data_IF_898773205398
#
_entry.id   IF_898773205398
#
_cell.length_a   1.000
_cell.length_b   1.000
_cell.length_c   1.000
_cell.angle_alpha   90.00
_cell.angle_beta   90.00
_cell.angle_gamma   90.00
#
_symmetry.space_group_name_H-M   'P 1'
#
loop_
_entity.id
_entity.type
_entity.pdbx_description
1 polymer ?
#
# COMPACT_ATOMS: atom_id res chain seq x y z
N UNK A 1 20.72 -6.36 2.09
CA UNK A 1 21.62 -5.17 2.18
C UNK A 1 22.67 -6.15 0.96
N UNK A 2 23.12 -5.55 0.18
CA UNK A 2 23.78 -5.77 -1.28
C UNK A 2 24.98 -6.42 -0.54
N UNK A 3 25.66 -7.79 -1.04
CA UNK A 3 26.83 -8.87 -0.36
C UNK A 3 28.12 -7.61 -1.17
N UNK A 4 27.77 -6.98 -2.63
CA UNK A 4 28.51 -6.98 -3.61
C UNK A 4 28.86 -5.36 -3.65
N UNK A 5 29.67 -4.97 -3.84
CA UNK A 5 30.03 -3.60 -4.12
C UNK A 5 29.33 -2.84 -5.12
N UNK A 6 29.55 -3.60 -6.33
CA UNK A 6 29.02 -3.69 -7.55
C UNK A 6 27.51 -3.79 -7.81
N UNK A 7 26.85 -4.34 -7.12
CA UNK A 7 25.58 -4.50 -6.60
C UNK A 7 24.41 -3.30 -6.29
N UNK A 8 25.67 -2.75 -5.07
CA UNK A 8 24.99 -1.87 -4.28
C UNK A 8 25.48 -0.52 -5.12
N UNK A 9 26.41 -0.29 -5.88
CA UNK A 9 26.76 0.68 -6.59
C UNK A 9 25.56 0.84 -7.80
N UNK A 10 24.97 -0.48 -8.66
CA UNK A 10 23.82 -0.45 -9.71
C UNK A 10 22.46 -0.16 -8.87
N UNK A 11 22.30 -0.50 -7.01
CA UNK A 11 21.17 0.26 -7.08
C UNK A 11 21.13 1.32 -6.51
N UNK A 12 21.90 2.02 -5.42
CA UNK A 12 22.17 3.41 -5.67
C UNK A 12 21.77 3.97 -6.74
N UNK A 13 22.58 3.97 -7.67
CA UNK A 13 22.53 4.96 -8.90
C UNK A 13 21.11 5.35 -9.25
N UNK A 14 19.86 4.34 -9.68
CA UNK A 14 18.48 4.44 -9.77
C UNK A 14 17.94 5.41 -9.06
N UNK A 15 18.26 5.66 -7.17
CA UNK A 15 17.85 6.12 -6.48
C UNK A 15 18.61 7.74 -6.36
N UNK A 16 17.24 8.78 -6.47
CA UNK A 16 17.66 10.00 -6.27
C UNK A 16 17.68 10.33 -5.10
N UNK A 17 17.99 9.72 -3.76
CA UNK A 17 17.93 9.85 -2.40
C UNK A 17 19.71 9.24 -1.81
N UNK A 18 19.76 10.11 -0.47
CA UNK A 18 21.45 9.36 0.12
C UNK A 18 21.13 8.09 0.58
N UNK A 19 22.43 7.39 0.81
CA UNK A 19 22.90 6.22 0.77
C UNK A 19 23.74 6.05 1.52
N UNK A 20 23.71 5.24 2.59
CA UNK A 20 24.72 4.61 3.78
C UNK A 20 26.02 4.21 3.09
N UNK A 21 26.85 4.97 3.01
CA UNK A 21 28.45 4.59 2.50
C UNK A 21 28.34 2.71 2.36
N UNK A 22 28.63 1.89 1.21
CA UNK A 22 29.46 0.74 1.17
C UNK A 22 29.92 0.55 2.60
N UNK A 23 29.89 -0.57 3.20
CA UNK A 23 30.57 -0.95 4.52
C UNK A 23 31.04 -2.32 4.25
N UNK A 24 31.33 -2.87 3.22
CA UNK A 24 31.68 -3.69 3.04
C UNK A 24 30.35 -5.07 2.48
N UNK A 25 31.10 -6.90 2.53
CA UNK A 25 30.29 -7.05 2.32
C UNK A 25 29.58 -8.29 3.85
N UNK A 26 30.05 -7.56 5.21
CA UNK A 26 29.79 -7.98 5.93
C UNK A 26 28.51 -6.60 6.95
N UNK A 27 28.33 -5.65 5.83
CA UNK A 27 27.55 -4.81 6.34
C UNK A 27 27.39 -3.99 7.68
N UNK A 28 28.20 -3.67 8.67
CA UNK A 28 28.08 -3.87 9.79
C UNK A 28 27.35 -2.58 10.36
N UNK A 29 27.22 -1.86 9.95
CA UNK A 29 26.37 -0.05 9.53
C UNK A 29 25.04 -0.79 9.34
N UNK A 30 24.77 -1.53 8.41
CA UNK A 30 23.77 -1.26 7.93
C UNK A 30 22.83 -2.37 8.75
N UNK A 31 23.40 -2.88 8.66
CA UNK A 31 22.81 -4.52 9.49
C UNK A 31 22.71 -3.73 11.30
N UNK A 32 23.44 -3.41 11.78
CA UNK A 32 23.15 -2.69 12.87
C UNK A 32 21.87 -2.15 13.35
N UNK A 33 21.28 -1.26 11.82
CA UNK A 33 20.17 -0.24 11.85
C UNK A 33 19.26 -1.31 11.69
N UNK A 34 19.47 -2.05 10.75
CA UNK A 34 18.26 -3.32 10.63
C UNK A 34 17.85 -3.66 11.35
N UNK A 35 18.91 -4.40 12.47
CA UNK A 35 18.60 -4.77 13.40
C UNK A 35 18.46 -3.97 14.83
N UNK A 36 18.48 -2.35 14.53
CA UNK A 36 17.82 -1.43 15.61
C UNK A 36 16.17 -1.04 15.53
N UNK A 37 15.81 -1.13 14.35
CA UNK A 37 14.75 -1.43 13.59
C UNK A 37 13.79 -2.48 13.41
N UNK A 38 14.13 -3.45 13.85
CA UNK A 38 13.82 -4.86 13.66
C UNK A 38 13.19 -5.05 12.23
N UNK A 39 13.98 -4.74 11.48
CA UNK A 39 13.46 -5.10 9.86
C UNK A 39 14.44 -6.50 9.77
N UNK A 40 13.31 -7.31 9.59
CA UNK A 40 13.18 -8.37 9.05
C UNK A 40 12.93 -8.91 7.66
N UNK A 41 12.63 -8.47 6.83
CA UNK A 41 12.52 -8.05 4.94
C UNK A 41 12.48 -6.97 4.42
N UNK A 42 12.38 -6.99 3.01
CA UNK A 42 12.50 -5.82 2.31
C UNK A 42 11.71 -6.18 1.13
N UNK A 43 10.78 -5.21 0.62
CA UNK A 43 11.10 -3.49 0.99
C UNK A 43 10.89 -2.98 2.66
N UNK A 44 11.53 -2.34 2.89
CA UNK A 44 11.16 -1.53 4.51
C UNK A 44 11.31 -0.17 4.25
N UNK A 45 10.22 1.00 4.77
CA UNK A 45 10.72 2.33 4.91
C UNK A 45 10.28 2.74 6.44
N UNK A 46 11.29 3.16 6.89
CA UNK A 46 11.00 3.71 8.29
C UNK A 46 10.82 4.97 8.16
N UNK A 47 9.90 6.01 9.21
CA UNK A 47 9.73 7.16 9.14
C UNK A 47 10.35 8.20 10.36
N UNK A 48 11.55 8.65 10.19
CA UNK A 48 12.07 9.45 11.31
C UNK A 48 11.45 11.15 11.08
N UNK A 49 11.10 12.02 12.24
CA UNK A 49 10.75 13.40 12.30
C UNK A 49 11.89 13.80 12.60
N UNK A 50 11.99 15.20 12.23
CA UNK A 50 13.06 16.33 12.07
C UNK A 50 13.26 16.31 13.81
N UNK A 51 13.05 15.36 14.93
CA UNK A 51 13.36 15.48 16.35
C UNK A 51 14.17 14.33 16.44
N UNK A 52 14.23 13.56 14.94
CA UNK A 52 15.25 12.13 15.14
C UNK A 52 14.48 11.10 16.00
N UNK A 53 12.94 10.81 16.06
CA UNK A 53 11.78 10.00 17.11
C UNK A 53 11.68 9.46 15.65
N UNK A 54 11.71 8.26 15.89
CA UNK A 54 10.57 7.45 14.97
C UNK A 54 8.79 8.11 14.90
N UNK A 55 8.51 8.05 13.73
CA UNK A 55 7.38 8.57 13.68
C UNK A 55 6.32 7.31 13.24
N UNK A 56 7.16 6.60 12.38
CA UNK A 56 6.20 4.64 11.79
C UNK A 56 7.46 4.14 11.47
N UNK A 57 6.94 3.00 11.49
CA UNK A 57 7.93 1.71 10.60
C UNK A 57 7.24 1.04 9.81
N UNK A 58 6.21 1.44 9.67
CA UNK A 58 4.92 1.06 9.05
C UNK A 58 5.15 2.31 7.26
N UNK A 59 6.11 3.08 6.84
CA UNK A 59 5.88 3.77 5.82
C UNK A 59 5.79 2.79 4.42
N UNK A 60 6.41 1.89 4.28
CA UNK A 60 6.56 1.43 2.91
C UNK A 60 5.16 0.63 2.73
N UNK A 61 4.01 0.57 3.41
CA UNK A 61 2.34 0.49 3.82
C UNK A 61 1.35 1.70 3.48
N UNK A 62 2.25 2.51 4.44
CA UNK A 62 1.82 3.82 4.19
C UNK A 62 1.95 4.50 2.49
N UNK A 63 2.61 4.66 2.15
CA UNK A 63 3.06 4.91 0.68
C UNK A 63 2.61 4.23 -0.23
N UNK A 64 1.64 2.70 -0.09
CA UNK A 64 1.22 1.93 -0.92
C UNK A 64 0.03 2.40 -1.08
N UNK A 65 -0.39 2.81 -0.03
CA UNK A 65 -2.28 3.13 0.48
C UNK A 65 -2.87 4.37 0.09
N UNK A 66 -1.87 5.07 0.78
CA UNK A 66 -2.36 6.82 0.55
C UNK A 66 -1.05 7.52 -0.19
N UNK A 67 -0.36 7.41 -0.57
CA UNK A 67 1.27 7.96 -1.40
C UNK A 67 1.58 8.62 -0.07
N UNK A 68 1.16 10.57 -1.17
CA UNK A 68 1.66 11.75 -0.61
C UNK A 68 0.69 12.11 0.21
N UNK A 69 -0.14 11.40 0.66
CA UNK A 69 -1.65 11.89 1.65
C UNK A 69 -1.04 11.41 3.05
N UNK A 70 -0.32 10.40 3.07
CA UNK A 70 0.40 9.71 4.69
C UNK A 70 0.82 11.12 4.99
N UNK A 71 1.34 11.85 4.47
CA UNK A 71 2.42 12.52 4.79
C UNK A 71 1.95 13.61 5.92
N UNK A 72 2.11 14.02 6.81
CA UNK A 72 3.70 13.66 7.89
C UNK A 72 4.05 11.74 8.55
N UNK A 73 3.39 11.14 7.72
CA UNK A 73 3.14 10.08 8.56
C UNK A 73 2.89 9.32 10.22
N UNK A 74 1.93 10.57 10.41
CA UNK A 74 1.94 10.27 11.87
C UNK A 74 0.43 9.53 12.46
N UNK A 75 0.30 8.87 12.81
CA UNK A 75 -1.03 8.49 13.53
C UNK A 75 -2.22 8.99 13.35
N UNK A 76 -2.03 10.20 13.72
CA UNK A 76 -3.41 11.62 13.28
C UNK A 76 -3.72 11.47 12.02
N UNK A 77 -2.76 11.75 11.10
CA UNK A 77 -2.98 11.72 9.89
C UNK A 77 -3.77 10.87 9.14
N UNK A 78 -3.00 9.76 9.55
CA UNK A 78 -3.48 8.09 9.25
C UNK A 78 -4.84 8.07 9.47
N UNK A 79 -5.14 8.21 10.74
CA UNK A 79 -6.52 8.52 11.23
C UNK A 79 -7.46 9.28 10.37
N UNK A 80 -7.18 10.42 10.02
CA UNK A 80 -7.92 11.49 9.46
C UNK A 80 -8.53 10.70 7.86
N UNK A 81 -7.27 10.08 7.12
CA UNK A 81 -7.33 9.33 6.31
C UNK A 81 -8.43 8.13 6.33
N UNK A 82 -8.47 7.53 7.73
CA UNK A 82 -9.25 6.53 7.45
C UNK A 82 -10.64 6.71 7.95
N UNK A 83 -10.93 7.68 8.58
CA UNK A 83 -12.16 8.19 8.56
C UNK A 83 -12.83 8.53 7.06
N UNK A 84 -11.83 9.39 6.57
CA UNK A 84 -12.15 9.95 5.53
C UNK A 84 -12.99 8.62 4.76
N UNK A 85 -11.97 7.58 4.78
CA UNK A 85 -12.75 6.42 3.56
C UNK A 85 -13.68 5.43 4.67
N UNK A 86 -13.89 5.89 5.76
CA UNK A 86 -15.25 5.51 6.31
C UNK A 86 -16.23 5.81 6.08
N UNK A 87 -16.23 7.21 6.15
CA UNK A 87 -17.60 8.23 5.23
C UNK A 87 -17.38 7.92 4.14
N UNK A 88 -16.45 7.77 3.45
CA UNK A 88 -16.80 7.44 2.04
C UNK A 88 -17.36 6.15 1.90
N UNK A 89 -17.19 5.16 2.37
CA UNK A 89 -17.71 3.71 2.43
C UNK A 89 -19.26 3.49 2.56
N UNK A 90 -19.81 4.49 4.04
CA UNK A 90 -21.10 4.56 4.03
C UNK A 90 -21.87 5.33 2.58
N UNK A 91 -21.52 5.73 1.58
CA UNK A 91 -22.05 5.93 0.22
C UNK A 91 -22.04 5.22 -0.70
N UNK A 92 -21.34 3.46 -0.50
CA UNK A 92 -21.63 2.69 -0.90
C UNK A 92 -22.65 1.41 -0.98
N UNK A 93 -23.47 0.68 -1.82
CA UNK A 93 -24.35 -0.38 -1.42
C UNK A 93 -23.68 -1.23 -0.61
N UNK A 94 -24.57 -2.12 0.97
CA UNK A 94 -23.93 -3.06 1.74
C UNK A 94 -23.12 -4.37 0.73
N UNK A 95 -23.99 -4.75 -0.40
CA UNK A 95 -23.99 -5.71 -1.20
C UNK A 95 -23.99 -4.90 -2.97
N UNK A 96 -23.73 -5.96 -3.81
CA UNK A 96 -23.78 -5.94 -5.35
C UNK A 96 -23.56 -7.08 -6.33
N UNK A 97 -23.60 -7.10 -6.93
CA UNK A 97 -23.46 -8.33 -8.51
C UNK A 97 -22.46 -7.31 -9.22
N UNK A 98 -21.29 -8.22 -9.14
CA UNK A 98 -20.39 -7.44 -10.18
C UNK A 98 -20.23 -8.41 -11.40
N UNK A 99 -20.19 -7.72 -13.09
CA UNK A 99 -19.76 -8.30 -14.16
C UNK A 99 -18.93 -9.32 -14.43
N UNK A 100 -17.62 -9.11 -13.91
CA UNK A 100 -16.91 -10.25 -13.34
C UNK A 100 -16.82 -11.02 -12.67
N UNK A 101 -18.11 -11.17 -11.69
CA UNK A 101 -17.99 -12.46 -10.59
C UNK A 101 -19.38 -12.86 -10.41
N UNK A 102 -19.90 -13.89 -10.68
CA UNK A 102 -20.84 -14.91 -10.19
C UNK A 102 -21.59 -14.54 -9.05
N UNK A 103 -21.12 -14.52 -8.02
CA UNK A 103 -21.84 -14.37 -6.53
C UNK A 103 -21.78 -12.84 -5.97
N UNK A 104 -22.79 -12.67 -4.99
CA UNK A 104 -23.09 -11.62 -4.51
C UNK A 104 -21.50 -10.93 -4.17
N UNK A 105 -20.91 -9.80 -3.50
CA UNK A 105 -20.61 -9.43 -3.20
C UNK A 105 -20.48 -8.65 -1.89
N UNK A 106 -20.17 -8.54 -1.13
CA UNK A 106 -20.26 -7.96 0.51
C UNK A 106 -19.52 -6.73 1.05
N UNK A 107 -19.63 -5.81 1.49
CA UNK A 107 -19.05 -4.49 1.63
C UNK A 107 -18.30 -5.16 3.22
N UNK A 108 -16.74 -5.45 2.82
CA UNK A 108 -16.32 -5.59 3.99
C UNK A 108 -15.04 -4.39 4.33
N UNK A 109 -14.71 -3.99 5.87
CA UNK A 109 -13.84 -3.54 6.25
C UNK A 109 -12.58 -4.48 6.94
N UNK A 110 -11.17 -3.69 7.30
CA UNK A 110 -10.41 -4.50 8.65
C UNK A 110 -10.75 -4.90 9.80
N UNK A 111 -12.04 -4.64 10.01
CA UNK A 111 -12.46 -5.57 10.99
C UNK A 111 -13.41 -6.64 11.02
N UNK A 112 -13.75 -6.86 9.72
CA UNK A 112 -14.89 -8.02 9.30
C UNK A 112 -14.11 -9.05 7.59
N UNK A 113 -13.02 -8.35 7.41
CA UNK A 113 -12.42 -9.19 6.69
C UNK A 113 -11.37 -8.93 5.47
N UNK A 114 -11.71 -7.59 5.37
CA UNK A 114 -11.00 -6.72 4.51
C UNK A 114 -9.62 -6.20 5.00
N UNK A 115 -8.38 -6.87 4.70
CA UNK A 115 -7.06 -6.68 4.99
C UNK A 115 -6.86 -5.94 3.64
N UNK A 116 -4.81 -6.52 3.73
CA UNK A 116 -4.39 -5.67 2.47
C UNK A 116 -4.79 -7.08 1.27
N UNK A 117 -4.99 -6.40 -0.18
CA UNK A 117 -5.63 -7.47 -1.13
C UNK A 117 -5.47 -6.83 -2.38
N UNK A 118 -5.10 -7.75 -3.34
CA UNK A 118 -4.91 -7.44 -4.60
C UNK A 118 -6.09 -6.79 -5.60
N UNK A 119 -6.47 -6.03 -6.08
CA UNK A 119 -7.89 -6.12 -6.63
C UNK A 119 -7.97 -6.57 -7.83
N UNK A 120 -9.31 -7.71 -7.62
CA UNK A 120 -9.60 -8.67 -8.90
C UNK A 120 -9.90 -7.47 -10.53
N UNK A 121 -10.24 -6.46 -10.46
CA UNK A 121 -10.23 -5.99 -11.25
C UNK A 121 -9.30 -4.89 -12.37
N UNK A 122 -8.65 -4.14 -11.42
CA UNK A 122 -7.89 -3.39 -11.83
C UNK A 122 -6.64 -3.83 -11.25
N UNK A 123 -6.02 -4.63 -10.93
CA UNK A 123 -4.76 -5.73 -9.92
C UNK A 123 -4.15 -4.61 -9.13
N UNK A 124 -4.61 -3.35 -9.03
CA UNK A 124 -3.72 -2.78 -7.63
C UNK A 124 -4.65 -3.19 -6.30
N UNK A 125 -3.18 -2.36 -5.54
CA UNK A 125 -3.35 -2.89 -3.83
C UNK A 125 -4.38 -2.25 -3.72
N UNK A 126 -5.30 -2.90 -2.71
CA UNK A 126 -6.08 -1.94 -1.84
C UNK A 126 -5.85 -2.69 0.03
N UNK A 127 -6.49 -2.14 0.95
CA UNK A 127 -6.86 -2.24 2.00
C UNK A 127 -7.71 -1.58 2.61
N UNK A 128 -8.42 -2.33 3.83
CA UNK A 128 -9.73 -1.79 4.58
C UNK A 128 -10.70 -2.30 4.03
N UNK A 129 -11.64 -1.24 3.23
CA UNK A 129 -12.77 -1.63 2.74
C UNK A 129 -12.58 -2.39 0.84
N UNK A 130 -13.34 -2.96 1.28
CA UNK A 130 -13.57 -4.27 -0.39
C UNK A 130 -15.02 -4.49 -0.54
N UNK A 131 -15.33 -5.09 -1.30
CA UNK A 131 -16.30 -5.18 -1.82
C UNK A 131 -15.70 -6.99 -1.77
N UNK A 132 -16.12 -8.11 -1.27
CA UNK A 132 -15.62 -9.55 -0.80
C UNK A 132 -16.42 -10.18 -1.16
N UNK A 133 -16.25 -11.40 -1.88
CA UNK A 133 -17.27 -12.61 -1.61
C UNK A 133 -16.51 -13.53 -0.81
N UNK A 134 -17.50 -13.80 -0.07
CA UNK A 134 -17.14 -14.53 1.06
C UNK A 134 -17.49 -16.36 0.59
N UNK A 135 -17.97 -16.46 -0.68
CA UNK A 135 -17.59 -18.06 -0.77
C UNK A 135 -16.67 -18.07 -2.01
N UNK A 136 -15.73 -17.90 -2.40
CA UNK A 136 -15.12 -17.75 -3.03
C UNK A 136 -13.55 -16.80 -2.78
N UNK A 137 -13.24 -15.72 -2.17
CA UNK A 137 -12.18 -15.12 -2.13
C UNK A 137 -12.07 -13.76 -3.15
N UNK A 138 -12.97 -13.38 -4.18
CA UNK A 138 -13.31 -12.64 -4.96
C UNK A 138 -12.90 -10.95 -4.18
N UNK A 139 -12.24 -10.23 -4.50
CA UNK A 139 -12.14 -9.09 -3.80
C UNK A 139 -11.82 -7.92 -4.72
N UNK A 140 -12.13 -6.88 -5.07
CA UNK A 140 -12.42 -5.62 -5.79
C UNK A 140 -12.09 -4.19 -4.53
N UNK A 141 -11.94 -3.43 -4.76
CA UNK A 141 -12.38 -2.18 -4.50
C UNK A 141 -13.60 -1.47 -4.44
N UNK A 142 -13.91 -0.81 -3.61
CA UNK A 142 -14.86 -0.03 -3.42
C UNK A 142 -15.39 0.35 -4.57
N UNK A 143 -14.61 1.30 -4.90
CA UNK A 143 -14.69 1.79 -6.54
C UNK A 143 -14.82 1.30 -8.02
N UNK A 144 -14.86 0.15 -7.91
CA UNK A 144 -14.30 -0.88 -8.68
C UNK A 144 -15.52 -1.75 -9.01
N UNK A 145 -16.57 -1.68 -7.34
CA UNK A 145 -17.68 -2.62 -7.82
C UNK A 145 -18.78 -1.60 -8.27
N UNK A 146 -18.80 0.01 -8.41
CA UNK A 146 -19.67 0.50 -9.60
C UNK A 146 -19.92 0.60 -10.51
N UNK A 147 -20.99 -0.15 -11.26
CA UNK A 147 -21.14 -0.19 -12.37
C UNK A 147 -20.60 0.83 -13.43
N UNK A 148 -19.34 0.80 -14.53
CA UNK A 148 -18.95 1.39 -15.01
C UNK A 148 -20.11 1.72 -16.74
N UNK A 149 -21.05 2.52 -16.31
CA UNK A 149 -21.62 3.04 -17.15
C UNK A 149 -21.34 4.50 -17.11
N UNK A 150 -20.31 4.93 -17.22
CA UNK A 150 -20.36 6.74 -18.13
C UNK A 150 -19.07 6.80 -18.60
N UNK A 151 -18.61 6.45 -19.62
CA UNK A 151 -17.38 6.87 -20.60
C UNK A 151 -17.29 6.00 -21.68
N UNK A 152 -18.35 5.29 -22.99
CA UNK A 152 -17.54 4.94 -23.87
C UNK A 152 -17.01 6.07 -24.75
N UNK A 153 -15.64 5.52 -25.54
CA UNK A 153 -14.71 5.94 -26.42
C UNK A 153 -13.73 6.86 -26.73
N UNK A 154 -12.32 6.48 -26.74
CA UNK A 154 -11.44 7.68 -27.30
C UNK A 154 -10.93 6.05 -28.03
N UNK A 155 -11.07 6.47 -29.05
CA UNK A 155 -10.51 5.30 -30.42
C UNK A 155 -8.81 5.12 -30.16
N UNK A 156 -8.58 4.43 -30.60
CA UNK A 156 -6.97 4.05 -31.16
C UNK A 156 -7.10 4.97 -32.81
N UNK A 157 -5.82 5.87 -32.78
CA UNK A 157 -5.20 6.25 -33.77
C UNK A 157 -5.03 7.46 -34.48
N UNK A 158 -3.31 7.63 -33.79
CA UNK A 158 -2.15 8.15 -35.23
C UNK A 158 -0.81 7.99 -34.07
#
# INVERSE_FOLDING_TARGET
MDKEEDGYERSRRGMPWLALPYDGGDGAQSRALARYFDVREIPTLVVIGPDGKTVTRDGRNLVNLYFDMAFPFTEEQVRLLQELEDEQAKGYAPSLRHAGHRHELSVVSEKSGGGPYVCCECDEQGFGWAYQCIACGYEIHLRCGRDVEAGGAVGAGQ
#
